data_IF_406278971810
#
_entry.id   IF_406278971810
#
_cell.length_a   1.000
_cell.length_b   1.000
_cell.length_c   1.000
_cell.angle_alpha   90.00
_cell.angle_beta   90.00
_cell.angle_gamma   90.00
#
_symmetry.space_group_name_H-M   'P 1'
#
loop_
_entity.id
_entity.type
_entity.pdbx_description
1 polymer ?
#
# COMPACT_ATOMS: atom_id res chain seq x y z
N UNK A 1 4.59 -20.50 -13.81
CA UNK A 1 4.46 -19.57 -13.80
C UNK A 1 5.44 -19.11 -12.53
N UNK A 2 6.04 -17.66 -12.59
CA UNK A 2 6.91 -17.47 -11.28
C UNK A 2 6.48 -18.11 -9.85
N UNK A 3 7.11 -18.03 -8.79
CA UNK A 3 7.17 -18.17 -8.04
C UNK A 3 7.72 -17.29 -7.19
N UNK A 4 7.18 -16.23 -5.90
CA UNK A 4 7.49 -15.29 -5.18
C UNK A 4 7.68 -15.83 -3.45
N UNK A 5 8.86 -16.20 -2.74
CA UNK A 5 9.44 -16.63 -1.66
C UNK A 5 9.48 -15.67 -0.48
N UNK A 6 8.75 -15.38 0.36
CA UNK A 6 9.21 -13.86 1.16
C UNK A 6 8.80 -15.03 3.04
N UNK A 7 8.97 -14.45 3.62
CA UNK A 7 8.79 -14.53 5.25
C UNK A 7 7.27 -13.81 5.04
N UNK A 8 6.87 -12.19 5.06
CA UNK A 8 5.84 -11.71 4.45
C UNK A 8 5.50 -10.66 3.89
N UNK A 9 4.24 -10.50 3.19
CA UNK A 9 4.00 -9.39 2.73
C UNK A 9 3.11 -8.20 3.28
N UNK A 10 3.21 -7.33 3.02
CA UNK A 10 3.33 -5.83 3.12
C UNK A 10 2.60 -4.53 1.91
N UNK A 11 1.81 -4.73 2.46
CA UNK A 11 0.48 -3.90 1.44
C UNK A 11 0.35 -2.40 1.92
N UNK A 12 0.14 -1.92 0.62
CA UNK A 12 -0.16 -0.67 1.07
C UNK A 12 -1.62 -0.61 0.94
N UNK A 13 -2.44 0.16 1.29
CA UNK A 13 -3.81 0.10 1.39
C UNK A 13 -5.11 1.15 -0.42
N UNK A 14 -4.93 2.24 -0.60
CA UNK A 14 -5.61 2.70 -1.41
C UNK A 14 -4.67 2.81 -2.74
N UNK A 15 -5.31 1.71 -3.76
CA UNK A 15 -4.96 1.90 -4.96
C UNK A 15 -4.45 0.48 -4.67
N UNK A 16 -3.80 0.26 -3.93
CA UNK A 16 -3.61 -1.40 -3.97
C UNK A 16 -4.03 -2.34 -3.42
N UNK A 17 -4.92 -2.60 -2.32
CA UNK A 17 -5.85 -3.54 -1.88
C UNK A 17 -7.25 -3.03 -1.99
N UNK A 18 -7.50 -1.58 -2.07
CA UNK A 18 -8.38 -0.84 -2.16
C UNK A 18 -8.30 -0.35 -3.39
N UNK A 19 -9.67 -0.35 -3.74
CA UNK A 19 -9.83 0.99 -4.95
C UNK A 19 -10.87 2.36 -4.33
N UNK A 20 -10.53 3.01 -4.04
CA UNK A 20 -10.86 4.01 -3.39
C UNK A 20 -10.84 5.96 -4.06
N UNK A 21 -10.22 5.66 -5.36
CA UNK A 21 -9.81 6.57 -6.56
C UNK A 21 -10.57 7.32 -6.34
N UNK A 22 -12.09 6.98 -7.12
CA UNK A 22 -13.07 8.04 -7.43
C UNK A 22 -13.36 9.03 -6.31
N UNK A 23 -13.31 8.40 -4.98
CA UNK A 23 -13.40 9.25 -3.18
C UNK A 23 -12.50 10.22 -2.91
N UNK A 24 -11.16 9.65 -3.51
CA UNK A 24 -10.05 10.73 -3.38
C UNK A 24 -9.86 11.76 -4.26
N UNK A 25 -10.38 11.19 -5.16
CA UNK A 25 -10.11 12.53 -6.34
C UNK A 25 -11.21 13.39 -6.27
N UNK A 26 -12.35 12.80 -5.66
CA UNK A 26 -13.74 13.91 -5.50
C UNK A 26 -13.45 15.00 -4.89
N UNK A 27 -12.90 14.20 -3.33
CA UNK A 27 -12.18 14.88 -2.06
C UNK A 27 -11.34 15.93 -2.23
N UNK A 28 -10.40 15.79 -3.16
CA UNK A 28 -9.16 16.85 -3.35
C UNK A 28 -9.81 17.91 -4.19
N UNK A 29 -10.90 17.32 -5.51
CA UNK A 29 -11.74 18.37 -6.29
C UNK A 29 -12.36 19.37 -5.41
N UNK A 30 -12.81 19.10 -4.07
CA UNK A 30 -13.69 19.77 -3.42
C UNK A 30 -12.50 20.64 -2.39
N UNK A 31 -11.40 20.24 -2.30
CA UNK A 31 -10.36 21.13 -1.74
C UNK A 31 -9.73 21.92 -2.63
N UNK A 32 -9.23 21.66 -4.05
CA UNK A 32 -9.09 22.26 -4.81
C UNK A 32 -10.15 23.21 -5.06
N UNK A 33 -10.66 23.28 -5.57
CA UNK A 33 -12.24 24.44 -5.72
C UNK A 33 -12.53 25.72 -4.82
N UNK A 34 -12.07 25.03 -3.30
CA UNK A 34 -12.00 26.32 -1.78
C UNK A 34 -11.07 26.60 -2.31
N UNK A 35 -9.86 26.36 -2.14
CA UNK A 35 -8.46 26.91 -2.34
C UNK A 35 -8.11 27.75 -3.91
N UNK A 36 -8.82 28.01 -4.38
CA UNK A 36 -8.65 28.07 -6.23
C UNK A 36 -7.21 27.06 -5.90
N UNK A 37 -7.08 26.12 -6.47
CA UNK A 37 -6.33 25.21 -6.58
C UNK A 37 -6.29 24.57 -7.58
N UNK A 38 -5.24 24.03 -8.38
CA UNK A 38 -5.42 23.44 -9.82
C UNK A 38 -5.17 21.66 -9.46
N UNK A 39 -6.13 21.03 -9.96
CA UNK A 39 -6.00 19.33 -9.65
C UNK A 39 -5.05 18.73 -9.77
N UNK A 40 -4.89 18.57 -10.89
CA UNK A 40 -3.45 17.79 -11.22
C UNK A 40 -2.48 17.87 -10.48
N UNK A 41 -2.14 19.26 -10.10
CA UNK A 41 -1.03 19.63 -9.37
C UNK A 41 -1.22 19.11 -8.01
N UNK A 42 -2.30 19.00 -7.14
CA UNK A 42 -2.79 18.33 -5.82
C UNK A 42 -2.60 16.78 -5.50
N UNK A 43 -2.95 16.47 -6.71
CA UNK A 43 -3.06 15.15 -6.92
C UNK A 43 -1.92 14.26 -6.98
N UNK A 44 -0.77 14.81 -7.60
CA UNK A 44 0.36 14.71 -8.24
C UNK A 44 1.24 14.26 -7.27
N UNK A 45 0.87 15.55 -6.28
CA UNK A 45 1.91 15.38 -4.78
C UNK A 45 1.25 14.24 -3.96
N UNK A 46 -0.29 14.05 -3.54
CA UNK A 46 -1.10 13.78 -2.46
C UNK A 46 -1.29 12.16 -2.97
N UNK A 47 -0.74 11.42 -3.92
CA UNK A 47 -0.62 10.17 -3.79
C UNK A 47 0.10 9.41 -3.28
N UNK A 48 -0.24 8.53 -2.29
CA UNK A 48 0.43 7.75 -1.34
C UNK A 48 1.10 8.79 -0.40
N UNK A 49 0.88 9.72 -0.02
CA UNK A 49 1.07 11.13 1.21
C UNK A 49 -0.06 10.78 2.27
N UNK A 50 0.72 10.93 3.22
CA UNK A 50 -0.71 11.53 4.40
C UNK A 50 -1.27 13.16 3.90
N UNK A 51 -2.72 13.06 4.32
CA UNK A 51 -3.05 14.27 3.60
C UNK A 51 -3.32 15.52 4.56
N UNK A 52 -2.58 15.60 5.73
CA UNK A 52 -2.16 16.68 6.26
C UNK A 52 -0.56 17.22 5.81
N UNK A 53 0.18 16.34 5.14
CA UNK A 53 1.60 16.93 4.34
C UNK A 53 1.18 17.76 2.97
N UNK A 54 0.30 16.98 2.09
CA UNK A 54 -0.60 17.18 0.64
C UNK A 54 -0.72 18.82 1.26
N UNK A 55 -1.72 18.85 2.22
CA UNK A 55 -2.26 20.20 2.76
C UNK A 55 -1.45 21.08 3.29
N UNK A 56 -0.92 21.06 3.89
CA UNK A 56 0.52 22.16 4.34
C UNK A 56 1.30 22.31 3.22
N UNK A 57 1.20 21.43 2.04
CA UNK A 57 2.02 21.97 1.29
C UNK A 57 1.42 22.93 -0.03
N UNK A 58 0.40 22.63 0.31
CA UNK A 58 -0.64 23.87 -0.53
C UNK A 58 -1.29 25.26 0.22
N UNK A 59 -1.55 24.94 1.53
CA UNK A 59 -1.56 25.73 2.56
C UNK A 59 -0.47 25.96 3.48
N UNK A 60 -0.28 27.49 3.68
CA UNK A 60 1.17 28.00 4.24
C UNK A 60 0.77 28.37 5.60
N UNK A 61 -0.99 28.87 5.78
CA UNK A 61 -1.13 29.18 7.05
C UNK A 61 -1.67 27.50 7.81
N UNK A 62 -1.01 27.30 9.18
CA UNK A 62 -1.34 26.39 9.85
C UNK A 62 -2.39 25.50 10.24
N UNK A 63 -3.21 26.66 10.99
CA UNK A 63 -4.34 27.01 11.56
C UNK A 63 -5.30 26.50 10.51
N UNK A 64 -5.55 27.08 9.27
CA UNK A 64 -6.12 26.51 8.62
C UNK A 64 -6.18 24.98 7.78
N UNK A 65 -4.50 25.21 7.34
CA UNK A 65 -3.98 23.74 6.94
C UNK A 65 -4.69 22.56 7.70
N UNK A 66 -4.38 22.73 9.39
CA UNK A 66 -4.91 21.74 10.29
C UNK A 66 -6.94 21.74 10.19
N UNK A 67 -7.48 22.86 10.05
CA UNK A 67 -8.73 22.84 9.62
C UNK A 67 -9.17 22.23 8.46
N UNK A 68 -8.84 22.23 7.27
CA UNK A 68 -8.83 21.73 6.29
C UNK A 68 -8.27 19.89 5.98
N UNK A 69 -7.22 19.83 6.92
CA UNK A 69 -7.19 18.33 7.19
C UNK A 69 -8.10 17.58 7.84
N UNK A 70 -8.80 18.34 9.25
CA UNK A 70 -10.04 17.81 9.88
C UNK A 70 -11.23 17.52 8.98
N UNK A 71 -11.39 18.17 8.17
CA UNK A 71 -12.53 18.15 7.15
C UNK A 71 -12.30 17.22 6.25
N UNK A 72 -10.97 17.21 5.67
CA UNK A 72 -11.08 16.31 4.40
C UNK A 72 -11.09 14.98 4.99
N UNK A 73 -10.61 14.60 6.39
CA UNK A 73 -10.28 13.06 6.63
C UNK A 73 -12.12 12.87 7.39
N UNK A 74 -12.25 13.80 7.95
CA UNK A 74 -14.19 13.20 8.47
C UNK A 74 -14.54 13.57 7.31
N UNK A 75 -14.79 14.01 6.40
CA UNK A 75 -15.52 13.30 4.89
C UNK A 75 -15.02 11.77 4.69
N UNK A 76 -13.74 11.79 4.50
CA UNK A 76 -13.51 10.52 3.49
C UNK A 76 -13.90 9.15 5.03
N UNK A 77 -13.53 9.82 6.08
CA UNK A 77 -14.24 8.72 7.28
C UNK A 77 -15.94 8.74 7.20
N UNK A 78 -16.46 9.32 6.30
CA UNK A 78 -18.12 9.60 6.51
C UNK A 78 -18.61 8.81 5.47
N UNK A 79 -18.01 9.02 4.45
CA UNK A 79 -18.37 8.57 2.88
C UNK A 79 -17.35 7.14 2.46
N UNK A 80 -18.37 6.29 1.72
CA UNK A 80 -17.82 5.24 1.67
C UNK A 80 -18.12 4.05 0.10
N UNK A 81 -18.95 5.19 -0.55
CA UNK A 81 -19.98 4.99 -1.85
C UNK A 81 -18.63 4.94 -3.13
N UNK A 82 -18.98 4.09 -3.74
CA UNK A 82 -17.91 3.08 -4.54
C UNK A 82 -16.68 2.65 -4.17
N UNK A 83 -16.31 2.76 -3.60
CA UNK A 83 -15.05 1.94 -2.28
C UNK A 83 -15.29 0.26 -2.87
N UNK A 84 -14.40 -0.22 -3.27
CA UNK A 84 -14.35 -1.43 -3.53
C UNK A 84 -12.75 -2.37 -3.11
N UNK A 85 -12.94 -3.38 -3.04
CA UNK A 85 -11.36 -4.16 -3.26
C UNK A 85 -11.08 -4.57 -4.41
N UNK A 86 -9.77 -4.23 -4.72
CA UNK A 86 -8.71 -4.11 -5.91
C UNK A 86 -9.28 -6.45 -6.45
N UNK A 87 -9.17 -6.07 -7.74
CA UNK A 87 -9.57 -7.54 -7.94
C UNK A 87 -8.35 -8.59 -7.68
N UNK A 88 -8.97 -9.40 -7.11
CA UNK A 88 -8.18 -10.97 -6.42
C UNK A 88 -7.61 -10.57 -4.80
N UNK A 89 -7.68 -9.14 -4.60
CA UNK A 89 -7.00 -8.67 -2.87
C UNK A 89 -7.92 -9.41 -1.80
N UNK A 90 -9.19 -9.71 -1.88
CA UNK A 90 -10.02 -10.61 -0.97
C UNK A 90 -9.56 -11.99 -0.84
N UNK A 91 -9.52 -12.68 -2.27
CA UNK A 91 -9.02 -14.24 -2.38
C UNK A 91 -7.71 -14.26 -1.69
N UNK A 92 -6.57 -13.52 -2.08
CA UNK A 92 -5.04 -12.67 -2.12
C UNK A 92 -4.92 -13.24 -0.41
N UNK A 93 -5.68 -12.25 0.52
CA UNK A 93 -5.91 -11.92 1.78
C UNK A 93 -7.02 -12.99 2.62
N UNK A 94 -7.61 -13.42 1.83
CA UNK A 94 -8.07 -15.28 2.82
C UNK A 94 -7.49 -16.10 3.09
N UNK A 95 -6.23 -16.61 1.94
CA UNK A 95 -5.14 -17.31 1.83
C UNK A 95 -4.24 -17.04 2.69
N UNK A 96 -3.80 -16.17 2.92
CA UNK A 96 -2.58 -15.67 4.09
C UNK A 96 -2.80 -16.35 5.26
N UNK A 97 -1.63 -16.87 6.07
CA UNK A 97 -1.57 -17.02 7.55
C UNK A 97 -2.03 -15.46 8.30
N UNK A 98 -2.78 -15.09 9.15
CA UNK A 98 -2.78 -13.49 10.11
C UNK A 98 -1.61 -12.86 9.93
N UNK A 99 -0.31 -13.71 10.82
CA UNK A 99 0.69 -13.30 11.20
C UNK A 99 1.90 -12.94 9.88
N UNK A 100 1.13 -13.80 8.64
CA UNK A 100 2.36 -13.23 7.73
C UNK A 100 2.04 -12.01 6.42
N UNK A 101 1.11 -10.85 7.13
CA UNK A 101 1.02 -10.16 6.32
C UNK A 101 0.75 -8.78 7.11
N UNK A 102 1.08 -7.72 6.37
CA UNK A 102 0.12 -5.99 7.20
C UNK A 102 -0.22 -5.46 6.44
N UNK A 103 -0.59 -4.13 6.62
CA UNK A 103 -0.98 -3.17 5.79
C UNK A 103 -0.55 -2.14 6.41
N UNK A 104 0.24 -1.15 5.38
CA UNK A 104 1.20 -0.25 5.59
C UNK A 104 0.25 1.36 4.96
N UNK A 105 0.02 2.16 5.75
CA UNK A 105 -1.12 2.99 4.78
C UNK A 105 -0.77 4.67 5.31
N UNK A 106 -1.05 5.50 4.23
CA UNK A 106 -0.55 6.66 4.46
C UNK A 106 -1.91 7.60 5.09
N UNK A 107 -3.01 6.65 5.03
CA UNK A 107 -4.12 6.80 5.95
C UNK A 107 -4.06 6.42 7.26
N UNK A 108 -5.10 7.62 8.60
CA UNK A 108 -4.89 7.67 9.82
C UNK A 108 -5.64 6.10 10.06
N UNK A 109 -5.73 5.86 11.21
CA UNK A 109 -6.20 4.74 11.68
C UNK A 109 -8.08 3.99 11.27
N UNK A 110 -8.50 5.04 11.55
CA UNK A 110 -9.52 5.19 11.71
C UNK A 110 -10.17 5.02 10.28
N UNK A 111 -9.57 5.62 9.48
CA UNK A 111 -9.66 5.95 8.04
C UNK A 111 -9.53 4.52 7.21
N UNK A 112 -8.30 4.17 7.53
CA UNK A 112 -7.86 2.79 7.15
C UNK A 112 -9.36 1.33 7.61
N UNK A 113 -9.66 1.49 8.50
CA UNK A 113 -10.33 0.34 9.21
C UNK A 113 -11.63 0.82 8.57
N UNK A 114 -12.35 2.02 8.20
CA UNK A 114 -13.62 2.45 7.27
C UNK A 114 -13.45 1.65 6.09
N UNK A 115 -12.41 1.95 5.06
CA UNK A 115 -12.19 1.96 3.78
C UNK A 115 -12.00 0.09 3.66
N UNK A 116 -11.29 -0.47 4.43
CA UNK A 116 -10.81 -2.09 4.66
C UNK A 116 -12.12 -2.29 5.06
N UNK A 117 -13.58 -1.97 5.17
CA UNK A 117 -14.50 -2.44 6.21
C UNK A 117 -15.48 -2.30 4.69
N UNK A 118 -15.25 -0.77 3.92
CA UNK A 118 -16.00 -0.92 2.99
C UNK A 118 -15.75 -1.80 1.73
N UNK A 119 -14.76 -2.23 1.64
CA UNK A 119 -14.43 -3.11 0.63
C UNK A 119 -14.14 -4.17 0.40
N UNK A 120 -14.63 -4.56 1.65
CA UNK A 120 -15.26 -6.38 2.51
C UNK A 120 -13.86 -6.80 2.61
N UNK A 121 -12.78 -6.21 3.14
CA UNK A 121 -11.40 -6.86 2.99
C UNK A 121 -11.32 -7.36 5.47
N UNK A 122 -10.85 -8.15 5.46
CA UNK A 122 -10.02 -8.48 6.79
C UNK A 122 -9.12 -7.27 7.09
N UNK A 123 -9.36 -6.90 8.62
CA UNK A 123 -8.59 -6.39 8.95
C UNK A 123 -7.38 -6.96 9.51
N UNK A 124 -6.00 -7.00 9.40
CA UNK A 124 -4.73 -7.46 9.69
C UNK A 124 -4.13 -7.29 11.31
N UNK A 125 -3.98 -8.12 11.21
CA UNK A 125 -3.26 -8.14 13.07
C UNK A 125 -2.03 -7.13 13.14
N UNK A 126 -1.44 -6.49 11.94
CA UNK A 126 -0.48 -5.48 11.80
C UNK A 126 -0.76 -4.39 11.16
N UNK A 127 -1.24 -3.54 11.28
CA UNK A 127 -1.41 -2.51 10.88
C UNK A 127 -0.54 -1.01 11.37
N UNK A 128 0.20 -0.65 10.50
CA UNK A 128 1.11 0.44 10.38
C UNK A 128 0.12 1.71 9.66
N UNK A 129 -0.22 2.97 10.07
CA UNK A 129 -0.79 3.86 9.75
C UNK A 129 -0.18 5.49 9.60
N UNK A 130 -0.46 6.24 8.83
CA UNK A 130 -0.30 7.71 9.54
C UNK A 130 0.29 8.10 10.87
N UNK A 131 -0.52 7.74 11.72
CA UNK A 131 -0.72 8.27 13.18
C UNK A 131 1.08 6.92 14.07
N UNK A 132 1.12 6.27 12.96
CA UNK A 132 2.36 5.68 13.71
C UNK A 132 3.30 5.75 13.89
N UNK A 133 3.46 6.77 12.61
CA UNK A 133 4.59 7.19 11.82
C UNK A 133 5.33 8.66 12.14
N UNK A 134 6.71 8.70 12.31
CA UNK A 134 6.89 10.35 11.61
C UNK A 134 6.93 10.94 11.20
N UNK A 135 7.93 9.78 10.03
CA UNK A 135 8.04 10.42 8.75
C UNK A 135 7.05 9.16 7.66
N UNK A 136 6.08 9.60 6.88
CA UNK A 136 5.20 9.27 5.59
C UNK A 136 5.86 8.77 4.93
N UNK A 137 5.32 7.96 3.82
CA UNK A 137 5.91 7.76 2.86
C UNK A 137 6.16 9.13 1.53
N UNK A 138 7.62 8.93 0.85
CA UNK A 138 8.60 8.08 0.97
C UNK A 138 9.63 7.90 1.52
N UNK A 139 9.45 8.33 2.67
CA UNK A 139 10.48 7.47 3.82
C UNK A 139 9.83 6.21 4.55
N UNK A 140 10.68 5.15 4.47
CA UNK A 140 10.64 3.99 4.60
C UNK A 140 10.19 2.94 5.93
N UNK A 141 10.01 4.16 7.10
CA UNK A 141 9.49 3.86 8.10
C UNK A 141 8.49 3.00 8.54
N UNK A 142 7.24 3.13 8.32
CA UNK A 142 6.17 2.45 8.02
C UNK A 142 5.70 0.93 7.72
N UNK A 143 6.88 0.70 6.52
CA UNK A 143 7.41 -0.57 5.78
C UNK A 143 8.53 -1.14 6.80
N UNK A 144 9.58 -0.74 7.61
CA UNK A 144 10.31 -1.08 8.28
C UNK A 144 9.81 -1.40 9.65
N UNK A 145 8.58 -0.38 10.05
CA UNK A 145 7.77 -0.60 11.27
C UNK A 145 7.44 -2.36 11.01
N UNK A 146 6.51 -2.52 10.11
CA UNK A 146 6.12 -3.38 10.01
C UNK A 146 6.44 -4.80 9.71
N UNK A 147 7.55 -5.00 9.16
CA UNK A 147 8.67 -5.90 9.29
C UNK A 147 8.80 -6.52 11.00
N UNK A 148 9.13 -4.90 11.43
CA UNK A 148 9.83 -5.28 12.54
C UNK A 148 8.26 -5.65 13.61
N UNK A 149 7.03 -5.64 13.11
CA UNK A 149 6.20 -5.89 14.38
C UNK A 149 5.90 -7.19 13.46
N UNK A 150 5.63 -7.96 12.40
CA UNK A 150 5.61 -9.50 12.32
C UNK A 150 6.74 -9.93 12.75
N UNK A 151 8.29 -9.17 12.92
CA UNK A 151 9.37 -10.49 13.51
C UNK A 151 10.06 -10.86 12.24
N UNK A 152 10.05 -10.20 11.38
CA UNK A 152 10.90 -10.22 10.10
C UNK A 152 11.55 -9.42 9.51
N UNK A 153 12.63 -9.54 8.86
CA UNK A 153 13.50 -8.52 8.32
C UNK A 153 13.46 -8.17 7.05
N UNK A 154 13.77 -7.18 6.83
CA UNK A 154 12.99 -6.33 5.59
C UNK A 154 13.10 -7.12 4.02
N UNK A 155 14.53 -7.44 4.13
CA UNK A 155 14.63 -7.90 3.03
C UNK A 155 14.40 -9.15 2.45
N UNK A 156 13.86 -9.81 3.81
CA UNK A 156 12.97 -11.20 3.35
C UNK A 156 11.41 -10.96 3.37
N UNK A 157 10.89 -10.03 3.06
CA UNK A 157 9.18 -9.47 2.68
C UNK A 157 9.08 -8.88 1.43
N UNK A 158 7.74 -9.15 0.61
CA UNK A 158 7.34 -8.78 -0.28
C UNK A 158 6.63 -7.12 0.07
N UNK A 159 6.86 -5.75 -0.69
CA UNK A 159 5.58 -4.67 -0.42
C UNK A 159 5.28 -4.43 -1.68
N UNK A 160 3.88 -4.50 -1.58
CA UNK A 160 3.03 -4.24 -2.95
C UNK A 160 2.30 -2.86 -2.46
N UNK A 161 2.57 -2.24 -3.55
CA UNK A 161 2.54 -0.42 -4.00
C UNK A 161 1.96 -0.16 -5.40
N UNK A 162 0.96 1.07 -5.04
CA UNK A 162 0.90 1.76 -6.37
C UNK A 162 1.09 3.16 -6.75
N UNK A 163 1.51 4.16 -5.23
CA UNK A 163 2.25 4.91 -5.95
C UNK A 163 3.38 5.22 -5.76
N UNK A 164 4.34 6.28 -6.05
CA UNK A 164 5.74 6.84 -6.58
C UNK A 164 6.52 6.70 -5.31
N UNK A 165 5.84 7.63 -4.23
CA UNK A 165 6.28 7.62 -3.15
C UNK A 165 5.78 6.33 -2.10
N UNK A 166 5.01 5.59 -2.10
CA UNK A 166 5.27 4.46 -1.95
C UNK A 166 5.97 3.62 -2.21
N UNK A 167 6.02 3.03 -3.68
CA UNK A 167 7.50 2.41 -4.33
C UNK A 167 8.53 3.15 -3.58
N UNK A 168 8.62 4.10 -3.56
CA UNK A 168 10.40 4.73 -3.01
C UNK A 168 10.43 4.57 -1.60
N UNK A 169 9.49 3.89 -0.50
CA UNK A 169 9.64 3.95 0.93
C UNK A 169 10.08 2.40 0.32
N UNK A 170 8.97 1.38 0.02
CA UNK A 170 9.06 -0.15 -0.39
C UNK A 170 10.86 -0.61 -0.44
N UNK A 171 11.25 0.75 -1.65
CA UNK A 171 12.58 0.42 -2.29
C UNK A 171 13.77 0.42 -1.19
N UNK A 172 13.64 1.63 -0.77
CA UNK A 172 13.98 2.32 0.62
C UNK A 172 14.42 1.37 1.72
N UNK A 173 13.21 0.96 2.18
CA UNK A 173 13.13 -0.09 2.99
C UNK A 173 13.98 -1.64 3.22
N UNK A 174 14.39 -1.80 1.98
CA UNK A 174 15.37 -3.09 1.75
C UNK A 174 14.43 -4.06 1.25
N UNK A 175 13.00 -4.44 1.20
CA UNK A 175 12.07 -5.36 0.65
C UNK A 175 12.00 -5.45 -1.22
N UNK A 176 11.86 -6.07 -1.45
CA UNK A 176 11.44 -6.56 -2.82
C UNK A 176 9.59 -5.79 -3.03
N UNK A 177 10.01 -4.85 -3.74
CA UNK A 177 9.20 -3.97 -3.70
C UNK A 177 8.02 -4.44 -5.44
N UNK A 178 6.91 -4.31 -5.48
CA UNK A 178 5.95 -4.83 -6.52
C UNK A 178 5.06 -3.59 -6.89
N UNK A 179 4.57 -3.31 -7.82
CA UNK A 179 3.91 -2.49 -8.16
C UNK A 179 2.47 -3.43 -8.72
N UNK A 180 1.39 -2.54 -8.42
CA UNK A 180 -0.19 -2.97 -8.25
C UNK A 180 -0.52 -2.05 -9.62
N UNK A 181 -1.40 -2.29 -10.58
CA UNK A 181 -1.88 -1.28 -11.45
C UNK A 181 -1.05 -0.48 -12.71
N UNK A 182 -1.32 0.75 -12.66
CA UNK A 182 -0.55 1.23 -13.96
C UNK A 182 0.45 1.84 -13.74
N UNK A 183 1.49 2.47 -13.01
CA UNK A 183 2.71 3.02 -12.93
C UNK A 183 4.06 2.33 -13.41
N UNK A 184 3.93 3.01 -14.49
CA UNK A 184 5.52 2.63 -14.86
C UNK A 184 6.66 2.80 -14.67
N UNK A 185 6.64 4.26 -13.85
CA UNK A 185 7.83 4.79 -13.83
C UNK A 185 9.23 4.13 -12.96
N UNK A 186 8.42 2.82 -12.77
CA UNK A 186 9.43 1.64 -12.11
C UNK A 186 9.75 1.05 -12.60
N UNK A 187 9.10 0.57 -13.96
CA UNK A 187 9.24 -0.94 -14.69
C UNK A 187 11.04 -1.25 -14.75
N UNK A 188 12.10 -0.92 -14.35
CA UNK A 188 13.22 -1.29 -14.38
C UNK A 188 13.67 -1.53 -12.46
N UNK A 189 12.69 -1.14 -11.87
CA UNK A 189 13.10 -1.25 -10.49
C UNK A 189 12.20 -2.49 -9.66
N UNK A 190 11.04 -2.27 -10.13
CA UNK A 190 10.08 -3.07 -9.71
C UNK A 190 8.91 -3.86 -10.81
N UNK A 191 8.68 -5.35 -10.44
CA UNK A 191 7.98 -5.88 -11.25
C UNK A 191 6.28 -5.43 -11.49
N UNK A 192 5.42 -5.12 -12.37
CA UNK A 192 4.55 -4.56 -11.77
C UNK A 192 3.14 -5.67 -12.52
N UNK A 193 2.03 -5.61 -11.73
CA UNK A 193 1.02 -6.39 -12.52
C UNK A 193 -0.07 -5.69 -12.37
N UNK A 194 -1.49 -6.07 -12.99
CA UNK A 194 -2.65 -4.95 -13.23
C UNK A 194 -3.23 -4.84 -11.68
N UNK A 195 -3.84 -6.15 -10.92
CA UNK A 195 -3.81 -6.10 -10.08
C UNK A 195 -3.89 -7.79 -9.19
N UNK A 196 -4.47 -8.23 -7.97
CA UNK A 196 -4.04 -9.56 -7.52
C UNK A 196 -4.78 -10.69 -8.28
N UNK A 197 -5.43 -10.65 -9.55
CA UNK A 197 -6.18 -11.72 -10.61
C UNK A 197 -4.79 -12.33 -10.34
N UNK A 198 -5.05 -13.76 -10.11
CA UNK A 198 -3.97 -15.14 -10.44
C UNK A 198 -3.00 -14.96 -10.13
N UNK A 199 -2.89 -14.23 -8.53
CA UNK A 199 -1.97 -14.46 -7.40
C UNK A 199 -2.06 -16.06 -6.44
N UNK A 200 -1.85 -16.43 -6.05
CA UNK A 200 -2.08 -18.11 -5.54
C UNK A 200 -1.28 -18.14 -4.12
N UNK A 201 -1.69 -18.20 -2.68
CA UNK A 201 -0.80 -19.11 -2.31
C UNK A 201 -0.85 -20.07 -2.44
N UNK A 202 0.43 -20.83 -2.13
CA UNK A 202 0.66 -22.25 -2.63
C UNK A 202 1.37 -23.00 -1.30
N UNK A 203 1.51 -22.41 -0.23
CA UNK A 203 1.88 -23.13 1.18
C UNK A 203 3.13 -22.24 1.56
N UNK A 204 3.50 -23.15 2.81
CA UNK A 204 5.32 -23.23 2.78
C UNK A 204 5.54 -24.20 2.10
N UNK A 205 6.97 -24.15 1.53
CA UNK A 205 7.63 -25.85 1.00
C UNK A 205 7.45 -26.72 2.28
N UNK A 206 7.27 -27.77 2.00
CA UNK A 206 7.28 -28.70 2.54
C UNK A 206 8.72 -29.61 2.55
N UNK A 207 9.85 -28.94 3.16
CA UNK A 207 11.09 -29.06 2.72
C UNK A 207 12.02 -28.76 3.53
N UNK A 208 12.39 -27.48 4.05
CA UNK A 208 12.88 -26.04 4.78
C UNK A 208 13.45 -27.18 6.48
N UNK A 209 14.16 -27.97 6.14
CA UNK A 209 14.72 -29.07 7.16
C UNK A 209 14.88 -28.24 8.64
N UNK A 210 14.32 -28.54 9.74
CA UNK A 210 13.96 -28.45 11.22
C UNK A 210 15.08 -28.85 11.69
N UNK A 211 16.11 -27.94 11.38
CA UNK A 211 17.48 -28.02 12.23
C UNK A 211 16.90 -27.25 13.83
N UNK A 212 16.98 -28.39 14.68
CA UNK A 212 16.93 -27.72 15.92
C UNK A 212 17.62 -26.70 16.73
N UNK A 213 16.82 -25.44 16.85
CA UNK A 213 17.60 -24.37 17.60
C UNK A 213 17.11 -22.51 17.09
N UNK A 214 16.00 -23.02 15.99
CA UNK A 214 15.45 -21.56 15.55
C UNK A 214 14.16 -21.01 15.99
N UNK A 215 14.36 -19.87 16.99
CA UNK A 215 13.39 -18.70 17.19
C UNK A 215 11.95 -19.64 16.13
N UNK A 216 10.72 -19.02 17.02
CA UNK A 216 9.62 -19.42 15.60
C UNK A 216 9.68 -18.08 15.13
N UNK A 217 10.23 -18.58 14.14
CA UNK A 217 10.22 -17.34 13.07
C UNK A 217 8.71 -17.70 12.20
N UNK A 218 7.94 -17.10 11.77
CA UNK A 218 6.82 -17.02 10.98
C UNK A 218 7.42 -18.45 9.52
N UNK A 219 6.32 -19.18 9.30
CA UNK A 219 6.18 -20.20 8.42
C UNK A 219 6.34 -18.95 6.52
N UNK A 220 7.21 -19.17 6.09
CA UNK A 220 7.61 -18.49 4.68
C UNK A 220 6.33 -18.53 3.97
N UNK A 221 5.98 -17.72 3.22
CA UNK A 221 4.92 -18.09 2.14
C UNK A 221 5.38 -17.65 0.96
N UNK A 222 4.92 -18.83 0.07
CA UNK A 222 5.15 -18.64 -0.99
C UNK A 222 4.20 -18.44 -2.24
N UNK A 223 3.96 -17.23 -3.12
CA UNK A 223 3.05 -17.20 -4.20
C UNK A 223 3.26 -17.60 -5.21
N UNK A 224 2.67 -18.26 -5.98
CA UNK A 224 2.11 -18.12 -7.53
C UNK A 224 2.10 -16.89 -7.82
N UNK A 225 2.34 -16.03 -8.65
CA UNK A 225 2.09 -14.84 -9.59
C UNK A 225 2.07 -15.22 -11.42
N UNK A 226 1.27 -14.63 -11.83
CA UNK A 226 1.02 -13.99 -13.00
C UNK A 226 2.25 -13.72 -14.20
N UNK A 227 2.30 -13.72 -15.21
CA UNK A 227 3.24 -13.11 -15.90
C UNK A 227 3.09 -11.65 -15.13
N UNK A 228 4.29 -10.66 -15.14
CA UNK A 228 4.16 -9.37 -14.82
C UNK A 228 3.96 -8.60 -16.32
N UNK A 229 3.20 -7.33 -16.37
CA UNK A 229 2.89 -6.51 -16.95
C UNK A 229 4.27 -5.86 -17.56
N UNK A 230 5.23 -6.62 -18.97
CA UNK A 230 5.87 -6.11 -19.07
C UNK A 230 6.17 -4.54 -20.14
N UNK A 231 6.80 -3.78 -19.75
CA UNK A 231 7.09 -2.42 -20.67
C UNK A 231 7.10 -3.08 -22.07
N UNK A 232 5.97 -2.48 -22.84
CA UNK A 232 6.04 -2.47 -24.23
C UNK A 232 7.38 -1.39 -24.71
N UNK A 233 8.54 -2.70 -25.30
CA UNK A 233 9.47 -2.08 -25.83
C UNK A 233 9.15 -1.25 -27.04
N UNK A 234 8.81 -0.09 -26.97
CA UNK A 234 8.47 0.61 -28.09
C UNK A 234 9.09 0.67 -28.91
N UNK A 235 9.24 -0.03 -30.45
CA UNK A 235 10.16 0.02 -30.92
C UNK A 235 10.36 0.76 -32.12
N UNK A 236 11.22 1.50 -32.08
CA UNK A 236 11.46 2.84 -33.08
C UNK A 236 11.92 2.10 -34.12
N UNK A 237 10.81 2.89 -35.04
CA UNK A 237 10.97 2.89 -36.51
C UNK A 237 11.44 4.65 -36.90
#
# INVERSE_FOLDING_TARGET
MPHLHTSALLFDMDGTLVDSTALVESTWAGFCARHGLALPDVLAYAHGRPTRETVGRFLPDPELAAAETRRLVAHEESETTGITAIPGAAELLAALPPDAWAVVTSAGRRLAEVRLAAAGLPLPEVMVTADDVVHGKPHPEGYLRAAAALGVEPAATVVFEDSGAGVLAGLESGARTVVIGGLATYDDAAERYADFSGFRVTGPEAGANSGAGASSGAAGVVLTVPEPVTARTGGAR
#
